data_IF_656403623275
#
_entry.id   IF_656403623275
#
_cell.length_a   1.000
_cell.length_b   1.000
_cell.length_c   1.000
_cell.angle_alpha   90.00
_cell.angle_beta   90.00
_cell.angle_gamma   90.00
#
_symmetry.space_group_name_H-M   'P 1'
#
loop_
_entity.id
_entity.type
_entity.pdbx_description
1 polymer ?
#
# COMPACT_ATOMS: atom_id res chain seq x y z
N UNK A 1 2.90 0.33 -19.57
CA UNK A 1 3.30 0.84 -17.93
C UNK A 1 3.64 -0.04 -17.26
N UNK A 2 4.29 -0.33 -15.92
CA UNK A 2 3.94 -1.40 -15.08
C UNK A 2 3.07 -1.13 -14.03
N UNK A 3 1.95 -1.58 -14.42
CA UNK A 3 0.98 -1.49 -13.67
C UNK A 3 1.50 -2.34 -11.99
N UNK A 4 1.12 -1.25 -11.16
CA UNK A 4 1.56 -1.74 -9.64
C UNK A 4 1.04 -3.25 -9.15
N UNK A 5 1.57 -4.29 -8.93
CA UNK A 5 1.14 -5.36 -8.71
C UNK A 5 0.57 -5.85 -7.21
N UNK A 6 0.73 -4.81 -6.19
CA UNK A 6 1.00 -4.87 -4.90
C UNK A 6 0.21 -3.95 -3.83
N UNK A 7 0.02 -4.43 -2.73
CA UNK A 7 -0.87 -3.52 -2.07
C UNK A 7 -0.47 -3.90 -0.23
N UNK A 8 0.18 -3.24 0.21
CA UNK A 8 0.92 -3.54 1.58
C UNK A 8 -0.25 -4.36 2.81
N UNK A 9 0.35 -5.13 3.08
CA UNK A 9 -0.85 -5.75 4.29
C UNK A 9 0.02 -5.21 6.21
N UNK A 10 -1.02 -4.64 6.66
CA UNK A 10 0.10 -4.92 8.32
C UNK A 10 0.32 -6.09 8.87
N UNK A 11 1.50 -6.43 9.43
CA UNK A 11 1.71 -7.59 10.02
C UNK A 11 0.09 -8.09 11.35
N UNK A 12 0.32 -6.83 11.48
CA UNK A 12 -0.93 -6.98 12.83
C UNK A 12 -2.63 -6.63 12.64
N UNK A 13 -3.08 -7.11 11.40
CA UNK A 13 -4.28 -7.14 10.63
C UNK A 13 -5.24 -7.71 11.53
N UNK A 14 -4.93 -9.10 12.00
CA UNK A 14 -6.14 -9.15 13.08
C UNK A 14 -6.45 -8.81 14.26
N UNK A 15 -5.49 -7.44 14.92
CA UNK A 15 -5.33 -7.12 15.85
C UNK A 15 -6.33 -5.69 15.43
N UNK A 16 -6.36 -5.62 14.19
CA UNK A 16 -7.14 -4.75 13.97
C UNK A 16 -9.07 -4.30 14.18
N UNK A 17 -9.18 -3.77 15.23
CA UNK A 17 -10.51 -4.01 15.63
C UNK A 17 -11.68 -4.10 14.77
N UNK A 18 -11.69 -3.58 13.80
CA UNK A 18 -12.86 -3.73 12.38
C UNK A 18 -12.65 -5.10 11.80
N UNK A 19 -11.35 -5.47 11.20
CA UNK A 19 -11.15 -7.09 11.28
C UNK A 19 -11.79 -8.20 12.81
N UNK A 20 -11.37 -7.59 13.97
CA UNK A 20 -12.03 -8.72 14.91
C UNK A 20 -13.12 -8.87 14.91
N UNK A 21 -14.22 -7.58 14.65
CA UNK A 21 -15.75 -7.47 14.99
C UNK A 21 -16.03 -8.04 13.62
N UNK A 22 -15.92 -8.25 12.13
CA UNK A 22 -16.03 -8.98 11.31
C UNK A 22 -15.84 -10.56 11.38
N UNK A 23 -14.62 -10.90 11.86
CA UNK A 23 -14.15 -12.28 12.19
C UNK A 23 -15.39 -13.01 13.12
N UNK A 24 -15.75 -12.03 13.80
CA UNK A 24 -16.62 -12.53 15.07
C UNK A 24 -17.77 -12.73 14.67
N UNK A 25 -18.38 -12.11 13.43
CA UNK A 25 -19.51 -12.43 13.01
C UNK A 25 -20.08 -13.98 11.98
N UNK A 26 -21.49 -13.79 12.01
CA UNK A 26 -21.43 -15.27 11.20
C UNK A 26 -21.24 -15.01 9.49
N UNK A 27 -20.16 -15.75 8.88
CA UNK A 27 -19.96 -16.14 7.79
C UNK A 27 -18.47 -14.83 8.15
N UNK A 28 -17.79 -14.68 8.96
CA UNK A 28 -16.13 -13.73 9.21
C UNK A 28 -15.77 -14.08 8.41
N UNK A 29 -15.39 -14.92 8.14
CA UNK A 29 -14.30 -15.81 7.14
C UNK A 29 -14.69 -15.28 5.57
N UNK A 30 -15.32 -15.14 5.74
CA UNK A 30 -16.42 -14.01 3.92
C UNK A 30 -16.30 -12.92 4.13
N UNK A 31 -16.47 -12.30 5.38
CA UNK A 31 -16.36 -10.69 5.33
C UNK A 31 -14.81 -10.44 5.06
N UNK A 32 -13.85 -11.15 5.77
CA UNK A 32 -12.41 -10.87 5.39
C UNK A 32 -11.93 -11.36 3.90
N UNK A 33 -12.33 -12.55 3.57
CA UNK A 33 -11.81 -12.63 2.26
C UNK A 33 -12.40 -11.52 1.40
N UNK A 34 -13.48 -11.04 1.08
CA UNK A 34 -14.32 -10.14 0.25
C UNK A 34 -13.32 -8.82 0.50
N UNK A 35 -12.83 -8.29 1.89
CA UNK A 35 -11.92 -6.99 2.41
C UNK A 35 -11.10 -7.52 1.33
N UNK A 36 -10.28 -8.24 1.41
CA UNK A 36 -8.87 -8.60 0.63
C UNK A 36 -8.96 -8.69 -0.54
N UNK A 37 -10.18 -9.17 -1.17
CA UNK A 37 -10.31 -8.84 -3.01
C UNK A 37 -10.77 -7.37 -3.35
N UNK A 38 -11.27 -6.64 -2.13
CA UNK A 38 -11.56 -5.49 -2.70
C UNK A 38 -10.79 -3.99 -2.89
N UNK A 39 -9.24 -5.10 -1.80
CA UNK A 39 -7.91 -4.29 -1.76
C UNK A 39 -7.46 -4.63 -3.37
N UNK A 40 -7.33 -6.06 -4.03
CA UNK A 40 -6.80 -5.98 -4.97
C UNK A 40 -7.66 -5.86 -6.31
N UNK A 41 -8.45 -5.72 -6.20
CA UNK A 41 -9.93 -5.02 -7.21
C UNK A 41 -9.15 -3.50 -6.94
N UNK A 42 -9.18 -2.60 -6.26
CA UNK A 42 -8.63 -1.28 -6.12
C UNK A 42 -7.26 -1.52 -6.43
N UNK A 43 -6.20 -2.07 -6.58
CA UNK A 43 -4.82 -2.36 -7.39
C UNK A 43 -5.42 -2.20 -8.52
N UNK A 44 -6.03 -3.24 -9.29
CA UNK A 44 -6.00 -3.37 -10.85
C UNK A 44 -6.99 -2.00 -11.12
N UNK A 45 -8.05 -1.40 -10.67
CA UNK A 45 -8.42 0.02 -11.25
C UNK A 45 -7.35 0.90 -10.81
N UNK A 46 -6.35 0.74 -10.47
CA UNK A 46 -5.35 2.04 -10.36
C UNK A 46 -5.78 3.24 -10.26
N UNK A 47 -7.04 3.50 -9.56
CA UNK A 47 -7.62 5.32 -9.65
C UNK A 47 -8.36 5.33 -7.60
N UNK A 48 -6.71 5.31 -7.22
CA UNK A 48 -6.75 5.74 -5.77
C UNK A 48 -7.93 5.24 -4.77
N UNK A 49 -8.19 3.85 -5.16
CA UNK A 49 -8.87 3.33 -4.15
C UNK A 49 -10.59 3.26 -4.31
N UNK A 50 -10.59 3.45 -5.86
CA UNK A 50 -11.82 3.89 -6.39
C UNK A 50 -12.54 2.58 -6.96
N UNK A 51 -13.29 1.69 -7.00
CA UNK A 51 -14.42 0.61 -7.47
C UNK A 51 -14.59 0.90 -8.41
N UNK A 52 -13.95 0.82 -9.64
CA UNK A 52 -14.60 1.08 -11.06
C UNK A 52 -14.35 -0.34 -12.28
N UNK A 53 -14.83 -0.36 -12.83
CA UNK A 53 -14.65 -1.16 -14.13
C UNK A 53 -14.70 0.07 -15.43
N UNK A 54 -13.47 0.39 -16.18
CA UNK A 54 -13.27 0.81 -17.17
C UNK A 54 -13.90 2.55 -16.42
N UNK A 55 -14.77 3.10 -16.50
CA UNK A 55 -15.21 4.45 -16.28
C UNK A 55 -16.13 4.50 -15.17
N UNK A 56 -16.61 2.80 -15.41
CA UNK A 56 -17.81 2.84 -14.58
C UNK A 56 -17.99 2.55 -13.18
N UNK A 57 -18.79 2.99 -12.43
CA UNK A 57 -18.71 2.12 -11.00
C UNK A 57 -19.27 0.70 -10.51
N UNK A 58 -18.69 -0.18 -9.78
CA UNK A 58 -19.43 -1.35 -9.96
C UNK A 58 -20.15 -1.71 -9.05
N UNK A 59 -21.08 -1.97 -10.08
CA UNK A 59 -22.26 -2.18 -9.20
C UNK A 59 -22.50 -3.63 -8.15
N UNK A 60 -24.09 -3.82 -7.43
CA UNK A 60 -24.02 -4.99 -6.53
C UNK A 60 -23.87 -6.13 -7.41
N UNK A 61 -24.72 -6.08 -8.57
CA UNK A 61 -24.50 -7.44 -9.74
C UNK A 61 -23.20 -7.46 -9.93
N UNK A 62 -22.44 -6.70 -10.11
CA UNK A 62 -21.26 -7.65 -10.88
C UNK A 62 -20.26 -7.63 -9.34
N UNK A 63 -20.21 -7.06 -8.68
CA UNK A 63 -19.53 -7.38 -7.52
C UNK A 63 -19.67 -9.00 -6.76
N UNK A 64 -20.93 -8.95 -6.90
CA UNK A 64 -22.01 -10.43 -7.21
C UNK A 64 -21.08 -11.63 -7.82
N UNK A 65 -20.85 -11.01 -9.13
CA UNK A 65 -20.51 -12.31 -9.93
C UNK A 65 -18.84 -12.25 -9.72
N UNK A 66 -17.92 -11.34 -9.74
CA UNK A 66 -16.53 -10.87 -8.89
C UNK A 66 -16.12 -11.81 -8.30
N UNK A 67 -17.19 -11.62 -6.96
CA UNK A 67 -16.93 -12.59 -5.66
C UNK A 67 -17.41 -13.76 -5.72
N UNK A 68 -18.26 -14.16 -6.36
CA UNK A 68 -18.97 -15.61 -6.34
C UNK A 68 -19.95 -15.77 -5.39
N UNK A 69 -20.80 -14.32 -4.70
CA UNK A 69 -21.48 -14.59 -3.82
C UNK A 69 -23.01 -13.78 -4.35
N UNK A 70 -24.19 -14.14 -3.81
CA UNK A 70 -25.26 -13.70 -3.77
C UNK A 70 -25.30 -12.55 -3.48
N UNK A 71 -26.12 -11.71 -4.67
CA UNK A 71 -26.05 -10.10 -4.78
C UNK A 71 -26.88 -9.76 -3.47
N UNK A 72 -27.51 -10.37 -2.57
CA UNK A 72 -28.36 -9.79 -1.20
C UNK A 72 -26.89 -10.33 -0.44
N UNK A 73 -26.40 -11.13 -0.21
CA UNK A 73 -24.97 -11.51 0.53
C UNK A 73 -23.96 -9.97 0.58
N UNK A 74 -24.02 -10.22 -0.98
CA UNK A 74 -22.96 -8.45 -1.32
C UNK A 74 -23.55 -7.74 -1.06
N UNK A 75 -24.35 -6.97 -1.12
CA UNK A 75 -25.43 -5.84 -0.71
C UNK A 75 -24.62 -5.58 0.91
N UNK A 76 -25.43 -6.84 1.97
CA UNK A 76 -25.32 -6.56 3.31
C UNK A 76 -23.82 -6.73 3.75
N UNK A 77 -22.55 -7.32 3.00
CA UNK A 77 -21.21 -7.67 3.17
C UNK A 77 -20.80 -5.81 2.76
N UNK A 78 -20.99 -5.06 1.86
CA UNK A 78 -20.69 -3.36 1.16
C UNK A 78 -21.00 -2.63 2.85
N UNK A 79 -22.57 -2.97 2.80
CA UNK A 79 -23.40 -2.16 3.72
C UNK A 79 -22.44 -2.36 5.09
N UNK A 80 -22.19 -3.27 6.10
CA UNK A 80 -21.40 -3.56 6.86
C UNK A 80 -19.94 -2.92 6.83
N UNK A 81 -18.97 -2.79 5.16
CA UNK A 81 -18.14 -2.44 5.30
C UNK A 81 -18.23 -0.63 5.54
N UNK A 82 -19.07 -0.34 4.52
CA UNK A 82 -19.81 1.22 4.51
C UNK A 82 -20.26 1.61 6.35
N UNK A 83 -20.80 1.00 6.97
CA UNK A 83 -20.85 1.05 8.48
C UNK A 83 -19.68 0.93 9.66
N UNK A 84 -19.17 0.18 9.36
CA UNK A 84 -17.55 0.56 10.20
C UNK A 84 -16.13 1.15 9.05
N UNK A 85 -16.76 2.29 8.26
CA UNK A 85 -16.05 2.87 7.44
C UNK A 85 -15.09 2.95 7.14
N UNK A 86 -15.16 1.22 6.84
CA UNK A 86 -13.91 1.33 5.44
C UNK A 86 -14.26 1.08 4.56
N UNK A 87 -14.81 1.48 3.62
CA UNK A 87 -15.51 2.16 2.64
C UNK A 87 -16.24 3.95 2.67
N UNK A 88 -16.32 4.09 1.51
CA UNK A 88 -16.77 5.83 1.66
C UNK A 88 -17.80 5.14 0.27
N UNK A 89 -18.97 6.00 -0.06
CA UNK A 89 -19.54 6.26 -1.16
C UNK A 89 -18.81 8.05 -1.47
N UNK A 90 -18.81 7.87 -3.22
CA UNK A 90 -18.25 9.14 -3.82
C UNK A 90 -19.39 9.06 -4.94
N UNK A 91 -20.65 9.70 -4.77
CA UNK A 91 -21.54 9.63 -5.58
C UNK A 91 -22.17 7.88 -5.38
N UNK A 92 -22.24 7.13 -6.52
CA UNK A 92 -22.38 5.82 -7.03
C UNK A 92 -21.04 5.10 -6.67
N UNK A 93 -19.72 5.87 -6.76
CA UNK A 93 -18.56 4.91 -6.50
C UNK A 93 -18.05 4.48 -5.15
N UNK A 94 -17.96 3.10 -4.99
CA UNK A 94 -17.15 2.39 -3.78
C UNK A 94 -15.69 3.24 -3.96
N UNK A 95 -15.55 3.38 -2.33
CA UNK A 95 -13.69 3.66 -2.87
C UNK A 95 -13.20 3.54 -1.02
N UNK A 96 -12.16 2.92 -1.53
CA UNK A 96 -11.35 2.22 0.19
C UNK A 96 -10.95 3.56 0.69
N UNK A 97 -11.15 3.67 2.37
CA UNK A 97 -10.99 4.51 2.88
C UNK A 97 -9.33 4.48 3.56
N UNK A 98 -8.66 5.65 3.16
CA UNK A 98 -7.18 5.79 3.78
C UNK A 98 -6.13 4.45 2.57
N UNK A 99 -6.49 4.63 1.73
CA UNK A 99 -6.24 4.17 0.47
C UNK A 99 -4.57 3.84 0.25
N UNK A 100 -3.61 5.40 0.50
CA UNK A 100 -2.42 5.74 1.21
C UNK A 100 -1.50 4.49 1.66
N UNK A 101 -2.27 4.37 2.59
CA UNK A 101 -1.64 3.05 4.07
C UNK A 101 -1.25 1.86 2.67
N UNK A 102 -2.66 1.21 2.18
CA UNK A 102 -2.31 0.41 1.21
C UNK A 102 -1.45 0.11 -0.02
N UNK A 103 -1.44 1.49 -0.72
CA UNK A 103 -0.77 1.57 -1.49
C UNK A 103 -0.13 3.04 -1.76
N UNK A 104 0.95 3.20 -1.26
CA UNK A 104 1.51 5.23 -1.17
C UNK A 104 2.20 5.52 -2.29
N UNK A 105 1.62 6.16 -3.39
CA UNK A 105 2.16 6.47 -4.26
C UNK A 105 3.76 7.06 -4.54
N UNK A 106 4.31 8.22 -3.00
CA UNK A 106 5.11 8.65 -3.03
C UNK A 106 6.57 7.99 -2.56
N UNK A 107 6.10 6.73 -2.36
CA UNK A 107 7.37 5.75 -2.22
C UNK A 107 7.72 5.18 -3.72
N UNK A 108 6.89 5.13 -4.37
CA UNK A 108 7.25 4.32 -5.62
C UNK A 108 7.99 5.36 -6.73
N UNK A 109 7.38 6.74 -6.80
CA UNK A 109 7.88 7.80 -7.57
C UNK A 109 9.59 8.81 -6.40
N UNK A 110 9.40 8.05 -5.49
CA UNK A 110 10.86 8.28 -4.67
C UNK A 110 11.71 7.05 -4.92
N UNK A 111 11.21 5.75 -4.90
CA UNK A 111 12.08 4.84 -5.58
C UNK A 111 12.31 4.81 -6.84
N UNK A 112 11.77 5.29 -8.10
CA UNK A 112 12.27 5.75 -9.44
C UNK A 112 12.79 6.77 -9.46
N UNK A 113 12.75 7.76 -8.81
CA UNK A 113 13.92 9.00 -8.57
C UNK A 113 14.84 8.66 -8.11
N UNK A 114 15.00 7.95 -6.93
CA UNK A 114 16.64 7.49 -6.35
C UNK A 114 17.18 6.41 -7.24
N UNK A 115 16.03 5.55 -7.84
CA UNK A 115 17.36 4.71 -8.95
C UNK A 115 17.62 5.51 -10.16
N UNK A 116 16.96 6.36 -10.46
CA UNK A 116 17.30 7.11 -11.65
C UNK A 116 18.74 7.47 -11.12
N UNK A 117 18.76 8.39 -10.26
CA UNK A 117 19.69 9.24 -9.62
C UNK A 117 21.12 8.34 -9.18
N UNK A 118 20.57 6.93 -8.85
CA UNK A 118 21.88 5.88 -8.65
C UNK A 118 22.44 5.60 -9.82
N UNK A 119 21.61 5.61 -11.43
CA UNK A 119 22.06 4.74 -12.20
C UNK A 119 22.94 6.51 -12.86
N UNK A 120 22.22 7.40 -12.73
CA UNK A 120 23.52 8.76 -13.01
C UNK A 120 24.28 8.58 -11.93
N UNK A 121 24.46 8.53 -11.00
CA UNK A 121 25.79 9.26 -10.13
C UNK A 121 26.61 7.48 -10.89
N UNK A 122 26.32 6.56 -11.08
CA UNK A 122 27.40 5.51 -11.41
C UNK A 122 27.79 5.54 -13.10
N UNK A 123 27.27 6.20 -13.83
CA UNK A 123 26.97 6.54 -15.05
C UNK A 123 28.55 7.21 -15.10
N UNK A 124 28.20 8.53 -14.15
CA UNK A 124 29.27 9.52 -13.56
C UNK A 124 30.50 9.47 -13.68
N UNK A 125 30.36 8.28 -12.32
CA UNK A 125 31.19 7.80 -12.39
C UNK A 125 32.30 6.84 -13.15
N UNK A 126 31.18 5.64 -13.55
CA UNK A 126 32.48 5.13 -14.80
C UNK A 126 32.76 6.22 -15.54
N UNK A 127 32.38 7.21 -16.36
CA UNK A 127 33.13 8.40 -16.84
C UNK A 127 34.22 8.62 -16.50
N UNK A 128 34.01 9.28 -15.26
CA UNK A 128 35.38 9.66 -14.45
C UNK A 128 36.01 9.31 -14.52
N UNK A 129 36.02 7.68 -14.12
CA UNK A 129 37.48 6.63 -13.97
C UNK A 129 38.10 6.34 -15.27
N UNK A 130 36.66 6.31 -16.27
CA UNK A 130 37.75 5.65 -17.85
C UNK A 130 38.41 7.42 -17.95
N UNK A 131 38.00 8.60 -17.93
CA UNK A 131 38.92 9.94 -17.98
C UNK A 131 40.10 9.85 -16.93
N UNK A 132 40.40 9.22 -16.05
CA UNK A 132 41.42 9.10 -14.50
C UNK A 132 42.09 8.15 -14.64
N UNK A 133 41.47 6.72 -15.31
CA UNK A 133 43.00 5.80 -14.70
C UNK A 133 43.24 4.87 -16.13
N UNK A 134 44.18 4.93 -16.18
CA UNK A 134 45.01 3.88 -17.27
C UNK A 134 45.70 3.15 -15.88
N UNK A 135 44.67 2.62 -14.53
CA UNK A 135 45.89 1.97 -13.46
C UNK A 135 44.55 1.91 -12.49
N UNK A 136 44.95 0.47 -12.06
CA UNK A 136 43.64 -0.37 -11.03
C UNK A 136 43.52 -0.06 -10.04
N UNK A 137 41.89 0.12 -9.66
CA UNK A 137 41.39 0.36 -8.54
C UNK A 137 41.30 -0.26 -7.58
N UNK A 138 41.43 -0.17 -6.58
CA UNK A 138 41.18 -0.97 -4.74
C UNK A 138 40.54 -0.51 -3.67
N UNK A 139 39.56 -1.42 -3.07
CA UNK A 139 38.24 -0.95 -2.60
C UNK A 139 38.72 0.34 -1.38
N UNK A 140 37.48 0.79 -1.41
CA UNK A 140 37.17 2.09 -0.66
C UNK A 140 35.39 2.11 -0.13
N UNK A 141 34.71 1.22 -0.25
CA UNK A 141 33.35 1.47 -0.07
C UNK A 141 32.60 1.16 1.09
N UNK A 142 33.91 1.07 2.47
CA UNK A 142 33.16 0.10 3.54
C UNK A 142 32.47 1.14 4.64
N UNK A 143 33.05 2.50 4.58
CA UNK A 143 33.24 3.43 5.60
C UNK A 143 31.78 4.54 5.31
N UNK A 144 31.03 4.58 4.26
CA UNK A 144 30.07 5.22 3.72
C UNK A 144 28.85 4.72 4.26
N UNK A 145 28.52 3.60 3.66
CA UNK A 145 27.55 3.04 4.05
C UNK A 145 26.71 2.48 5.54
N UNK A 146 27.81 2.73 6.46
CA UNK A 146 27.28 2.78 7.69
C UNK A 146 26.86 3.89 8.39
N UNK A 147 27.14 5.51 7.85
CA UNK A 147 26.53 6.91 8.33
C UNK A 147 25.23 6.86 7.39
N UNK A 148 24.75 6.50 6.15
CA UNK A 148 23.83 6.28 5.49
C UNK A 148 22.35 6.08 6.28
N UNK A 149 22.42 4.52 7.20
CA UNK A 149 21.88 3.52 7.62
C UNK A 149 21.60 4.11 9.20
N UNK A 150 22.35 5.09 9.58
CA UNK A 150 22.19 5.79 11.13
C UNK A 150 21.16 6.47 10.41
N UNK A 151 21.24 7.24 9.41
CA UNK A 151 20.43 8.65 8.95
C UNK A 151 19.29 8.45 9.11
N UNK A 152 18.68 7.17 7.74
CA UNK A 152 17.61 6.37 7.50
C UNK A 152 16.88 5.73 8.76
N UNK A 153 17.63 5.13 9.91
CA UNK A 153 16.92 4.67 10.95
C UNK A 153 16.40 5.64 12.01
N UNK A 154 16.89 7.00 11.90
CA UNK A 154 16.49 8.04 12.78
C UNK A 154 14.90 8.86 12.12
N UNK A 155 15.12 8.76 10.87
CA UNK A 155 13.98 9.30 10.51
C UNK A 155 12.83 8.47 10.32
N UNK A 156 13.17 6.88 9.73
CA UNK A 156 11.86 6.33 10.63
C UNK A 156 10.96 6.05 12.04
N UNK A 157 12.42 6.28 13.06
CA UNK A 157 11.42 5.95 14.42
C UNK A 157 10.63 7.28 14.61
N UNK A 158 11.20 9.31 13.85
CA UNK A 158 10.40 9.83 14.51
C UNK A 158 8.66 9.78 13.49
N UNK A 159 9.04 9.17 12.20
CA UNK A 159 7.91 8.95 11.18
C UNK A 159 6.84 8.15 11.79
N UNK A 160 7.20 6.98 12.54
CA UNK A 160 6.21 6.27 13.42
C UNK A 160 5.50 6.76 14.72
N UNK A 161 6.54 7.47 15.29
CA UNK A 161 5.94 8.89 16.55
C UNK A 161 4.81 9.58 15.91
N UNK A 162 5.04 10.28 14.89
CA UNK A 162 3.82 11.08 14.10
C UNK A 162 2.24 9.76 13.17
N UNK A 163 2.48 9.05 12.98
CA UNK A 163 1.53 7.49 12.85
C UNK A 163 0.67 7.71 13.59
N UNK A 164 0.96 7.53 15.22
CA UNK A 164 0.75 6.84 16.19
C UNK A 164 -0.25 7.90 16.87
N UNK A 165 -0.11 9.24 16.63
CA UNK A 165 -0.94 10.28 16.95
C UNK A 165 -2.14 10.63 15.40
N UNK A 166 -1.89 10.44 14.41
CA UNK A 166 -2.97 10.27 13.53
C UNK A 166 -4.15 9.47 12.92
N UNK A 167 -3.25 8.57 13.59
CA UNK A 167 -3.97 7.19 13.06
C UNK A 167 -5.39 6.32 13.15
N UNK A 168 -5.89 6.92 14.29
CA UNK A 168 -7.01 6.30 14.99
C UNK A 168 -7.19 5.20 15.14
N UNK A 169 -5.70 4.58 15.38
CA UNK A 169 -5.47 3.32 15.92
C UNK A 169 -3.93 3.35 16.43
N UNK A 170 -4.74 3.38 17.56
CA UNK A 170 -3.44 3.12 19.11
C UNK A 170 -2.65 2.02 18.68
N UNK A 171 -1.78 1.75 18.69
CA UNK A 171 -0.71 1.28 19.27
C UNK A 171 -0.57 1.11 20.43
N UNK A 172 -0.97 0.12 21.56
CA UNK A 172 -0.82 -0.65 22.42
C UNK A 172 0.41 -1.17 23.07
N UNK A 173 1.26 -1.00 23.77
CA UNK A 173 2.49 -1.64 24.46
C UNK A 173 1.82 -2.59 25.47
N UNK A 174 2.11 -4.10 24.73
CA UNK A 174 1.98 -4.80 26.09
C UNK A 174 2.95 -4.44 27.31
#
# INVERSE_FOLDING_TARGET
>A
MYDIQWFKLEKNIFCNRKIQLLLSMNDGDTYFRIWIQLLSLAVECGDGGRLIIGNNPISIKEFSKIMGKSSKKMSKILEKFLELEMLKKDGEVFVIKNWNKYQSLDRHEDYLSKNSERQRKYREKLKNESEKSNFTVTSRNATEEKREEKITKEIRKEENIREEENNGFREYKL
#
